data_IF_615565795787
#
_entry.id   IF_615565795787
#
_cell.length_a   1.000
_cell.length_b   1.000
_cell.length_c   1.000
_cell.angle_alpha   90.00
_cell.angle_beta   90.00
_cell.angle_gamma   90.00
#
_symmetry.space_group_name_H-M   'P 1'
#
loop_
_entity.id
_entity.type
_entity.pdbx_description
1 polymer ?
#
# COMPACT_ATOMS: atom_id res chain seq x y z
N UNK A 1 4.83 11.34 -32.06
CA UNK A 1 4.76 11.03 -30.08
C UNK A 1 3.46 12.54 -29.84
N UNK A 2 2.64 12.96 -29.59
CA UNK A 2 2.01 14.25 -29.59
C UNK A 2 2.42 14.64 -28.86
N UNK A 3 2.56 16.35 -29.11
CA UNK A 3 3.27 17.13 -27.97
C UNK A 3 2.38 16.99 -26.82
N UNK A 4 3.20 16.98 -25.50
CA UNK A 4 1.94 16.78 -24.15
C UNK A 4 1.53 18.69 -23.58
N UNK A 5 0.06 18.82 -24.12
CA UNK A 5 -0.56 19.45 -23.63
C UNK A 5 -0.50 19.99 -22.00
N UNK A 6 0.23 20.64 -21.64
CA UNK A 6 0.86 20.86 -20.23
C UNK A 6 -0.26 21.98 -19.84
N UNK A 7 -0.93 22.97 -20.78
CA UNK A 7 -2.16 24.16 -20.54
C UNK A 7 -3.00 23.34 -20.31
N UNK A 8 -3.98 22.18 -20.85
CA UNK A 8 -5.00 21.42 -20.74
C UNK A 8 -4.92 20.51 -19.81
N UNK A 9 -3.79 20.15 -18.66
CA UNK A 9 -3.48 19.65 -17.88
C UNK A 9 -3.29 20.23 -16.33
N UNK A 10 -3.46 21.76 -16.90
CA UNK A 10 -2.92 22.90 -15.77
C UNK A 10 -4.22 23.15 -15.76
N UNK A 11 -5.03 23.57 -16.69
CA UNK A 11 -6.65 23.64 -16.39
C UNK A 11 -7.34 23.05 -15.52
N UNK A 12 -7.15 21.31 -15.59
CA UNK A 12 -8.08 20.19 -15.28
C UNK A 12 -7.31 20.51 -13.59
N UNK A 13 -5.76 20.64 -13.26
CA UNK A 13 -5.79 20.81 -12.14
C UNK A 13 -6.51 21.81 -11.51
N UNK A 14 -6.42 23.25 -12.03
CA UNK A 14 -7.15 24.03 -11.53
C UNK A 14 -8.34 23.68 -10.83
N UNK A 15 -9.00 23.22 -11.76
CA UNK A 15 -10.35 22.23 -10.75
C UNK A 15 -10.58 21.28 -9.92
N UNK A 16 -9.40 20.99 -9.35
CA UNK A 16 -9.27 20.25 -8.10
C UNK A 16 -8.85 21.23 -6.98
N UNK A 17 -8.58 22.18 -7.49
CA UNK A 17 -7.54 23.07 -6.48
C UNK A 17 -8.69 24.27 -5.55
N UNK A 18 -9.88 23.01 -5.22
CA UNK A 18 -10.96 23.93 -4.16
C UNK A 18 -11.25 22.30 -3.24
N UNK A 19 -11.02 22.31 -2.07
CA UNK A 19 -11.20 21.82 -0.82
C UNK A 19 -13.21 21.73 -0.86
N UNK A 20 -13.99 22.41 -1.55
CA UNK A 20 -15.37 22.16 -1.56
C UNK A 20 -15.93 21.69 -3.00
N UNK A 21 -14.73 22.19 -3.74
CA UNK A 21 -15.11 21.16 -5.09
C UNK A 21 -14.53 19.67 -5.11
N UNK A 22 -13.70 19.54 -4.36
CA UNK A 22 -13.06 18.31 -4.11
C UNK A 22 -14.16 17.32 -3.52
N UNK A 23 -14.93 18.12 -1.97
CA UNK A 23 -15.77 17.86 -1.63
C UNK A 23 -17.08 17.34 -1.95
N UNK A 24 -17.80 17.80 -2.98
CA UNK A 24 -18.78 17.78 -3.82
C UNK A 24 -18.69 16.59 -4.92
N UNK A 25 -17.19 16.23 -5.85
CA UNK A 25 -17.01 15.60 -6.37
C UNK A 25 -16.93 13.98 -5.38
N UNK A 26 -16.20 14.06 -4.35
CA UNK A 26 -16.56 13.14 -3.40
C UNK A 26 -17.94 12.27 -3.02
N UNK A 27 -18.61 13.00 -3.39
CA UNK A 27 -20.04 13.03 -3.20
C UNK A 27 -20.56 12.32 -4.17
N UNK A 28 -20.69 13.20 -5.40
CA UNK A 28 -21.03 12.56 -6.73
C UNK A 28 -20.64 11.45 -7.18
N UNK A 29 -19.28 11.00 -6.59
CA UNK A 29 -18.54 9.99 -6.76
C UNK A 29 -19.71 8.39 -6.54
N UNK A 30 -19.98 8.67 -5.11
CA UNK A 30 -21.15 8.03 -4.51
C UNK A 30 -22.57 7.43 -5.72
N UNK A 31 -23.40 8.79 -5.62
CA UNK A 31 -24.32 9.22 -6.35
C UNK A 31 -25.13 10.34 -6.66
N UNK A 32 -25.90 10.89 -7.60
CA UNK A 32 -26.27 11.61 -8.37
C UNK A 32 -26.99 12.68 -6.38
N UNK A 33 -26.65 13.81 -6.69
CA UNK A 33 -26.87 14.95 -5.84
C UNK A 33 -28.32 16.23 -5.97
N UNK A 34 -28.80 16.76 -5.65
CA UNK A 34 -29.32 18.04 -5.58
C UNK A 34 -28.82 19.27 -5.41
N UNK A 35 -28.75 19.91 -5.33
CA UNK A 35 -27.82 21.24 -5.08
C UNK A 35 -28.60 21.53 -3.44
N UNK A 36 -29.53 21.33 -3.33
CA UNK A 36 -30.19 21.50 -1.64
C UNK A 36 -29.48 20.25 -0.77
N UNK A 37 -29.75 19.57 -1.33
CA UNK A 37 -28.63 18.17 -0.40
C UNK A 37 -27.11 18.30 -0.42
N UNK A 38 -26.66 18.63 -1.54
CA UNK A 38 -25.27 18.76 -1.28
C UNK A 38 -24.85 20.28 -0.76
N UNK A 39 -25.73 21.11 -0.65
CA UNK A 39 -25.62 22.38 0.51
C UNK A 39 -25.61 21.77 2.02
N UNK A 40 -26.88 21.38 2.30
CA UNK A 40 -27.05 20.65 3.32
C UNK A 40 -25.65 19.81 3.97
N UNK A 41 -25.28 18.82 2.84
CA UNK A 41 -23.87 17.92 3.24
C UNK A 41 -22.71 18.35 3.67
N UNK A 42 -22.39 19.69 2.64
CA UNK A 42 -21.46 20.45 2.66
C UNK A 42 -20.87 21.62 4.04
N UNK A 43 -22.56 21.69 5.11
CA UNK A 43 -22.65 22.99 5.35
C UNK A 43 -22.27 24.37 4.79
N UNK A 44 -22.31 24.91 3.99
CA UNK A 44 -22.72 25.14 2.60
C UNK A 44 -23.64 26.06 2.25
N UNK A 45 -23.94 27.46 1.58
CA UNK A 45 -24.97 28.03 1.08
C UNK A 45 -25.41 27.74 -0.07
N UNK A 46 -26.79 27.45 -0.66
CA UNK A 46 -26.95 27.02 -1.91
C UNK A 46 -26.56 27.86 -2.77
N UNK A 47 -26.11 29.42 -2.68
CA UNK A 47 -25.25 30.12 -3.61
C UNK A 47 -23.61 29.63 -3.89
N UNK A 48 -23.12 29.62 -2.56
CA UNK A 48 -21.34 29.08 -3.04
C UNK A 48 -21.48 27.46 -4.06
N UNK A 49 -22.40 26.25 -3.28
CA UNK A 49 -22.66 25.07 -3.98
C UNK A 49 -23.01 25.17 -5.40
N UNK A 50 -23.53 25.86 -5.72
CA UNK A 50 -24.20 26.77 -7.13
C UNK A 50 -22.71 26.98 -7.91
N UNK A 51 -21.94 27.68 -7.53
CA UNK A 51 -21.20 28.38 -8.48
C UNK A 51 -20.25 27.70 -8.57
N UNK A 52 -19.76 26.57 -7.34
CA UNK A 52 -19.05 25.15 -8.02
C UNK A 52 -19.44 24.48 -8.62
N UNK A 53 -21.07 23.90 -8.96
CA UNK A 53 -21.56 23.41 -10.10
C UNK A 53 -21.31 23.58 -10.97
N UNK A 54 -21.55 25.46 -11.25
CA UNK A 54 -21.27 25.66 -12.35
C UNK A 54 -20.08 25.74 -13.11
N UNK A 55 -18.91 25.86 -12.33
CA UNK A 55 -17.87 25.47 -12.87
C UNK A 55 -17.78 23.93 -13.25
N UNK A 56 -17.89 23.78 -12.56
CA UNK A 56 -17.35 22.00 -12.72
C UNK A 56 -18.33 21.67 -14.10
N UNK A 57 -19.49 21.70 -14.42
CA UNK A 57 -20.44 21.49 -15.41
C UNK A 57 -19.62 22.43 -16.59
N UNK A 58 -19.20 23.10 -16.85
CA UNK A 58 -18.28 24.07 -17.42
C UNK A 58 -17.01 23.11 -17.93
N UNK A 59 -16.76 22.62 -16.88
CA UNK A 59 -15.40 21.89 -17.09
C UNK A 59 -15.67 20.00 -17.58
N UNK A 60 -17.08 20.42 -18.09
CA UNK A 60 -17.67 18.75 -18.19
C UNK A 60 -17.02 17.99 -17.31
N UNK A 61 -16.87 17.94 -15.97
CA UNK A 61 -16.63 17.13 -14.79
C UNK A 61 -17.40 16.67 -14.12
N UNK A 62 -18.80 17.33 -14.35
CA UNK A 62 -20.05 16.51 -14.27
C UNK A 62 -20.80 17.43 -15.02
N UNK A 63 -22.23 16.71 -14.78
CA UNK A 63 -23.67 16.74 -15.62
C UNK A 63 -24.37 17.01 -15.05
N UNK A 64 -25.75 17.59 -15.43
CA UNK A 64 -27.40 18.02 -14.66
C UNK A 64 -27.98 16.94 -15.08
N UNK A 65 -28.65 16.63 -14.53
CA UNK A 65 -29.71 15.40 -15.41
C UNK A 65 -31.22 15.39 -14.62
N UNK A 66 -32.10 15.99 -14.88
CA UNK A 66 -33.36 16.87 -14.17
C UNK A 66 -32.83 17.51 -13.43
N UNK A 67 -33.04 17.35 -12.29
CA UNK A 67 -32.94 18.42 -10.96
C UNK A 67 -31.43 17.89 -10.12
N UNK A 68 -30.71 17.26 -10.46
CA UNK A 68 -30.02 16.26 -9.69
C UNK A 68 -28.13 16.69 -10.76
N UNK A 69 -27.34 16.52 -9.91
CA UNK A 69 -25.77 16.37 -10.41
C UNK A 69 -25.11 15.29 -10.56
N UNK A 70 -24.58 14.61 -11.34
CA UNK A 70 -23.96 13.36 -11.51
C UNK A 70 -22.33 13.80 -12.01
N UNK A 71 -21.29 12.74 -11.70
CA UNK A 71 -20.47 12.63 -12.40
C UNK A 71 -20.36 12.35 -14.28
N UNK A 72 -19.69 13.51 -14.75
CA UNK A 72 -20.05 13.18 -16.39
C UNK A 72 -18.92 11.75 -16.61
N UNK A 73 -18.95 11.35 -17.37
CA UNK A 73 -17.73 10.37 -18.15
C UNK A 73 -16.33 10.85 -18.03
N UNK A 74 -15.88 12.39 -18.26
CA UNK A 74 -15.00 12.63 -18.17
C UNK A 74 -14.19 12.79 -17.09
N UNK A 75 -15.46 13.50 -15.55
CA UNK A 75 -14.78 13.17 -14.23
C UNK A 75 -14.52 12.53 -14.06
N UNK A 76 -15.92 11.23 -14.09
CA UNK A 76 -15.65 9.50 -13.79
C UNK A 76 -13.62 9.08 -14.27
N UNK A 77 -13.67 9.53 -15.69
CA UNK A 77 -11.85 8.98 -15.75
C UNK A 77 -11.34 10.11 -14.70
N UNK A 78 -11.37 11.27 -14.48
CA UNK A 78 -10.31 12.14 -13.68
C UNK A 78 -10.24 11.67 -12.51
N UNK A 79 -11.44 10.79 -11.96
CA UNK A 79 -11.09 10.51 -10.45
C UNK A 79 -10.57 9.22 -10.30
N UNK A 80 -9.94 8.63 -11.30
CA UNK A 80 -9.19 7.46 -10.95
C UNK A 80 -7.79 7.99 -10.92
N UNK A 81 -7.21 8.85 -10.97
CA UNK A 81 -5.88 9.45 -10.64
C UNK A 81 -6.11 9.87 -9.14
N UNK A 82 -7.15 11.43 -8.73
CA UNK A 82 -6.99 11.55 -7.52
C UNK A 82 -6.90 10.80 -6.43
N UNK A 83 -7.17 9.82 -5.96
CA UNK A 83 -6.90 9.18 -4.82
C UNK A 83 -5.24 8.94 -4.87
N UNK A 84 -4.31 8.65 -5.56
CA UNK A 84 -2.86 8.68 -5.56
C UNK A 84 -2.64 9.85 -5.32
N UNK A 85 -2.84 11.16 -6.15
CA UNK A 85 -2.86 12.52 -5.21
C UNK A 85 -2.79 12.88 -3.89
N UNK A 86 -4.00 12.07 -3.77
CA UNK A 86 -4.57 11.94 -2.30
C UNK A 86 -3.90 11.41 -1.23
N UNK A 87 -3.29 10.22 -1.65
CA UNK A 87 -2.43 9.24 -0.49
C UNK A 87 -1.08 10.24 -0.38
N UNK A 88 -0.60 10.68 -1.35
CA UNK A 88 1.26 11.13 -1.51
C UNK A 88 1.11 12.55 -0.26
N UNK A 89 0.02 13.21 -0.89
CA UNK A 89 -0.27 14.92 -0.49
C UNK A 89 -0.53 14.46 1.54
N UNK A 90 -1.68 13.66 1.70
CA UNK A 90 -1.81 13.42 3.26
C UNK A 90 -0.67 12.81 3.66
N UNK A 91 0.51 11.89 3.29
CA UNK A 91 1.75 11.77 3.72
C UNK A 91 2.76 12.54 3.46
N UNK A 92 2.51 14.26 3.37
CA UNK A 92 3.74 14.60 2.78
C UNK A 92 4.92 14.83 3.59
N UNK A 93 4.51 14.58 4.73
CA UNK A 93 5.86 14.17 5.78
C UNK A 93 6.49 13.11 5.62
N UNK A 94 5.28 11.57 5.10
CA UNK A 94 6.09 11.05 5.69
C UNK A 94 7.24 10.85 4.01
N UNK A 95 6.78 11.47 3.24
CA UNK A 95 7.43 11.60 1.30
C UNK A 95 8.77 12.53 1.49
N UNK A 96 8.89 13.71 2.49
CA UNK A 96 9.67 14.08 2.66
C UNK A 96 11.48 13.44 2.89
N UNK A 97 10.90 12.31 3.43
CA UNK A 97 12.22 10.99 3.42
C UNK A 97 11.92 9.88 3.43
N UNK A 98 10.81 9.76 2.85
CA UNK A 98 10.70 8.82 1.78
C UNK A 98 10.71 8.24 0.12
N UNK A 99 10.96 7.53 -0.34
CA UNK A 99 10.43 7.29 -2.20
C UNK A 99 10.18 6.09 -2.04
N UNK A 100 9.45 5.62 -3.33
CA UNK A 100 9.03 4.52 -3.77
C UNK A 100 9.99 3.49 -3.76
N UNK A 101 11.14 3.86 -3.96
CA UNK A 101 12.40 2.95 -4.26
C UNK A 101 12.59 1.89 -5.60
N UNK A 102 12.41 0.73 -5.51
CA UNK A 102 12.68 0.33 -7.11
C UNK A 102 11.39 -0.42 -7.38
N UNK A 103 10.05 0.05 -6.61
CA UNK A 103 8.60 -0.44 -7.20
C UNK A 103 8.37 -0.34 -8.42
N UNK A 104 8.10 -0.93 -9.54
CA UNK A 104 8.04 -0.83 -10.82
C UNK A 104 6.96 0.14 -11.09
N UNK A 105 7.16 0.78 -11.75
CA UNK A 105 6.24 1.86 -12.10
C UNK A 105 4.61 1.76 -12.32
N UNK A 106 4.27 0.65 -12.61
CA UNK A 106 2.69 0.17 -12.63
C UNK A 106 2.20 0.18 -11.05
N UNK A 107 2.85 -0.09 -10.30
CA UNK A 107 1.81 -0.46 -8.78
C UNK A 107 2.17 1.34 -8.00
N UNK A 108 3.25 1.92 -8.51
CA UNK A 108 3.23 3.31 -8.35
C UNK A 108 1.95 4.17 -8.55
N UNK A 109 1.93 4.17 -10.46
CA UNK A 109 0.50 4.17 -10.87
C UNK A 109 -0.68 3.79 -9.85
N UNK A 110 -0.58 2.85 -8.83
CA UNK A 110 -1.82 2.19 -8.17
C UNK A 110 -1.92 2.66 -6.81
N UNK A 111 -1.12 3.74 -6.49
CA UNK A 111 -0.72 4.10 -4.92
C UNK A 111 -2.26 4.81 -4.39
N UNK A 112 -2.83 4.74 -5.77
CA UNK A 112 -4.02 5.43 -5.12
C UNK A 112 -5.10 4.43 -4.22
N UNK A 113 -4.70 2.93 -4.44
CA UNK A 113 -5.24 1.73 -3.82
C UNK A 113 -4.80 2.15 -2.26
N UNK A 114 -3.68 2.69 -1.81
CA UNK A 114 -3.24 2.91 -0.52
C UNK A 114 -3.79 3.85 -0.29
N UNK A 115 -5.29 4.38 -0.12
CA UNK A 115 -5.79 5.39 0.68
C UNK A 115 -6.31 5.45 2.20
N UNK A 116 -7.12 3.60 2.38
CA UNK A 116 -7.45 3.80 3.48
C UNK A 116 -6.69 3.05 4.10
N UNK A 117 -5.25 3.40 4.29
CA UNK A 117 -4.17 2.93 5.38
C UNK A 117 -4.24 3.52 6.32
N UNK A 118 -3.36 2.66 7.70
CA UNK A 118 -3.02 3.50 8.72
C UNK A 118 -1.67 3.38 8.75
N UNK A 119 -0.91 4.51 9.41
CA UNK A 119 0.34 4.90 8.90
C UNK A 119 0.50 4.72 10.32
N UNK A 120 1.41 3.38 10.77
CA UNK A 120 1.95 2.71 12.26
C UNK A 120 3.41 3.27 12.24
N UNK A 121 3.66 3.81 13.37
CA UNK A 121 4.89 4.27 13.45
C UNK A 121 5.43 3.54 14.94
N UNK A 122 6.50 3.60 14.78
CA UNK A 122 7.21 3.23 15.78
C UNK A 122 8.18 1.58 15.62
N UNK A 123 9.35 1.19 15.56
CA UNK A 123 9.45 -0.19 15.71
C UNK A 123 9.14 -1.18 16.15
N UNK A 124 8.79 -0.88 17.70
CA UNK A 124 7.88 -1.77 18.53
C UNK A 124 6.38 -1.99 18.01
N UNK A 125 5.66 -0.78 17.76
CA UNK A 125 4.55 -0.50 17.35
C UNK A 125 4.26 -1.23 15.71
N UNK A 126 4.95 -1.43 15.12
CA UNK A 126 5.35 -2.27 13.75
C UNK A 126 5.68 -3.89 13.72
N UNK A 127 6.19 -3.93 14.52
CA UNK A 127 6.83 -5.64 15.05
C UNK A 127 5.51 -6.14 16.02
N UNK A 128 4.72 -5.42 16.73
CA UNK A 128 3.50 -5.88 17.16
C UNK A 128 2.47 -6.20 16.49
N UNK A 129 2.36 -5.14 15.72
CA UNK A 129 1.43 -5.57 14.34
C UNK A 129 1.69 -6.71 13.14
N UNK A 130 2.98 -7.29 12.73
CA UNK A 130 3.76 -8.26 12.15
C UNK A 130 2.81 -9.41 12.92
N UNK A 131 3.56 -9.46 14.25
CA UNK A 131 2.81 -10.61 14.91
C UNK A 131 1.25 -10.84 15.18
N UNK A 132 0.69 -9.87 15.07
CA UNK A 132 -0.78 -9.66 14.98
C UNK A 132 -1.47 -10.36 13.61
N UNK A 133 -0.83 -9.77 12.43
CA UNK A 133 -0.80 -10.25 11.32
C UNK A 133 -1.07 -11.60 10.57
N UNK A 134 0.32 -12.26 11.76
CA UNK A 134 1.00 -13.80 11.53
C UNK A 134 0.03 -14.65 12.50
N UNK A 135 -0.85 -14.24 13.64
CA UNK A 135 -1.47 -14.77 14.28
C UNK A 135 -2.79 -14.89 13.97
N UNK A 136 -3.30 -13.42 13.31
CA UNK A 136 -4.83 -13.43 12.55
C UNK A 136 -4.51 -14.13 11.02
N UNK A 137 -3.73 -14.42 10.40
CA UNK A 137 -3.92 -15.83 9.08
C UNK A 137 -3.99 -17.46 9.48
N UNK A 138 -4.71 -17.85 8.19
CA UNK A 138 -5.48 -19.11 8.28
C UNK A 138 -5.44 -19.69 6.74
N UNK A 139 -4.81 -19.13 5.99
CA UNK A 139 -4.71 -19.61 4.53
C UNK A 139 -2.68 -19.43 4.36
N UNK A 140 -2.70 -18.06 4.17
CA UNK A 140 -1.27 -17.56 3.71
C UNK A 140 -0.15 -16.28 4.89
N UNK A 141 1.21 -16.75 4.86
CA UNK A 141 1.34 -15.53 5.17
C UNK A 141 2.78 -14.97 4.04
N UNK A 142 2.96 -14.17 3.80
CA UNK A 142 3.51 -13.52 2.27
C UNK A 142 4.74 -12.11 3.27
N UNK A 143 5.88 -12.45 2.48
CA UNK A 143 6.73 -11.62 3.26
C UNK A 143 8.29 -10.96 2.49
N UNK A 144 7.93 -9.93 1.91
CA UNK A 144 9.27 -9.78 1.44
C UNK A 144 10.47 -8.46 2.38
N UNK A 145 11.20 -9.13 2.55
CA UNK A 145 11.95 -8.49 4.42
C UNK A 145 13.35 -8.33 4.29
N UNK A 146 13.81 -7.31 4.13
CA UNK A 146 15.40 -6.85 4.75
C UNK A 146 15.68 -7.03 6.62
N UNK A 147 14.90 -7.53 7.07
CA UNK A 147 14.79 -7.63 8.64
C UNK A 147 13.38 -9.18 9.29
N UNK A 148 14.33 -9.82 9.75
CA UNK A 148 13.49 -11.06 10.30
C UNK A 148 13.50 -11.02 11.92
N UNK A 149 12.63 -10.21 12.57
CA UNK A 149 12.58 -10.07 14.25
C UNK A 149 12.59 -11.37 14.61
N UNK A 150 13.17 -11.40 15.88
CA UNK A 150 13.53 -12.63 16.60
C UNK A 150 12.28 -13.21 16.96
N UNK A 151 11.02 -12.85 17.65
CA UNK A 151 10.14 -12.55 18.11
C UNK A 151 8.70 -13.02 17.38
N UNK A 152 9.06 -13.42 15.57
CA UNK A 152 8.02 -14.09 14.95
C UNK A 152 8.43 -15.37 14.02
N UNK A 153 9.63 -15.60 13.88
CA UNK A 153 10.06 -16.94 13.86
C UNK A 153 9.49 -17.88 14.15
N UNK A 154 9.61 -17.86 15.39
CA UNK A 154 8.03 -19.22 16.12
C UNK A 154 6.99 -18.84 15.98
N UNK A 155 6.19 -17.98 16.06
CA UNK A 155 4.64 -17.82 15.87
C UNK A 155 4.48 -18.01 13.76
N UNK A 156 5.87 -17.72 13.26
CA UNK A 156 5.32 -18.16 11.77
C UNK A 156 5.51 -19.84 11.53
N UNK A 157 6.37 -20.24 12.11
CA UNK A 157 6.44 -21.96 12.30
C UNK A 157 5.35 -22.73 12.81
N UNK A 158 4.73 -22.06 14.34
CA UNK A 158 3.73 -22.42 14.18
C UNK A 158 2.48 -22.27 13.56
N UNK A 159 2.02 -21.23 12.52
CA UNK A 159 1.23 -21.07 11.58
C UNK A 159 1.60 -22.32 10.57
N UNK A 160 2.64 -22.53 10.01
CA UNK A 160 2.89 -23.17 9.27
C UNK A 160 2.62 -24.94 9.51
N UNK A 161 2.86 -25.18 10.96
CA UNK A 161 2.87 -26.80 11.26
C UNK A 161 1.17 -26.44 11.48
N UNK A 162 0.09 -25.54 11.24
CA UNK A 162 -1.18 -25.66 10.92
C UNK A 162 -1.63 -25.43 9.95
N UNK A 163 -0.61 -25.78 8.52
CA UNK A 163 -1.01 -25.63 7.33
C UNK A 163 -1.50 -24.77 6.77
N UNK A 164 -0.99 -23.46 7.09
CA UNK A 164 -0.92 -21.86 6.64
C UNK A 164 0.26 -21.84 5.92
N UNK A 165 0.20 -21.82 4.64
CA UNK A 165 1.25 -21.43 3.95
C UNK A 165 2.28 -20.08 3.81
N UNK A 166 3.75 -20.35 3.76
CA UNK A 166 4.63 -19.42 4.34
C UNK A 166 5.08 -18.79 3.01
N UNK A 167 5.33 -17.82 2.42
CA UNK A 167 6.34 -17.25 1.34
C UNK A 167 7.45 -16.39 1.68
N UNK A 168 8.45 -16.09 1.99
CA UNK A 168 9.46 -15.10 2.26
C UNK A 168 10.18 -15.06 1.07
N UNK A 169 10.79 -13.87 0.80
CA UNK A 169 11.40 -12.90 -0.28
C UNK A 169 12.48 -12.40 0.95
N UNK A 170 13.90 -12.57 1.54
CA UNK A 170 14.68 -12.07 1.85
C UNK A 170 15.72 -10.91 1.14
N UNK A 171 16.22 -10.41 1.58
CA UNK A 171 16.95 -9.06 1.41
C UNK A 171 18.48 -9.88 1.40
N UNK A 172 19.29 -10.50 0.52
CA UNK A 172 21.07 -10.50 0.64
C UNK A 172 21.41 -9.95 1.93
N UNK A 173 21.48 -8.74 2.30
CA UNK A 173 21.76 -7.76 3.32
C UNK A 173 20.90 -8.18 4.40
N UNK A 174 19.61 -8.75 4.50
CA UNK A 174 19.29 -9.68 5.87
C UNK A 174 19.69 -9.32 6.99
N UNK A 175 19.06 -8.58 8.08
CA UNK A 175 19.89 -8.76 9.45
C UNK A 175 18.95 -9.97 9.69
N UNK A 176 20.02 -11.20 9.89
CA UNK A 176 19.16 -12.47 11.04
C UNK A 176 19.71 -12.51 12.60
N UNK A 177 18.96 -12.73 13.24
CA UNK A 177 18.87 -13.08 14.90
C UNK A 177 20.06 -14.24 14.74
N UNK A 178 20.99 -14.47 15.79
CA UNK A 178 21.96 -15.02 15.89
C UNK A 178 21.91 -16.61 16.15
N UNK A 179 20.73 -16.57 17.21
CA UNK A 179 19.87 -17.98 17.43
C UNK A 179 19.04 -18.53 16.32
N UNK A 180 18.81 -17.69 14.97
CA UNK A 180 17.71 -18.66 14.04
C UNK A 180 18.33 -20.11 13.91
N UNK A 181 19.56 -20.76 13.22
CA UNK A 181 19.18 -21.43 12.92
C UNK A 181 19.58 -22.55 14.28
N UNK A 182 19.24 -22.39 15.43
CA UNK A 182 19.27 -23.45 16.42
C UNK A 182 17.46 -23.31 16.45
N UNK A 183 16.69 -22.30 16.65
CA UNK A 183 15.31 -22.42 16.34
C UNK A 183 14.53 -23.14 15.55
N UNK A 184 15.33 -22.20 14.01
CA UNK A 184 14.87 -23.60 12.74
C UNK A 184 14.90 -24.86 12.93
N UNK A 185 16.12 -25.49 13.42
CA UNK A 185 16.56 -26.64 13.73
C UNK A 185 15.45 -27.73 14.66
N UNK A 186 15.45 -26.67 16.35
CA UNK A 186 14.80 -27.26 16.64
C UNK A 186 13.11 -27.35 16.82
N UNK A 187 12.73 -26.59 15.80
CA UNK A 187 11.39 -26.57 15.61
C UNK A 187 10.65 -27.25 14.13
N UNK A 188 11.92 -28.26 13.44
CA UNK A 188 11.50 -29.40 12.68
C UNK A 188 11.29 -27.95 11.23
N UNK A 189 11.70 -27.13 11.43
CA UNK A 189 11.29 -26.62 9.84
C UNK A 189 12.03 -27.07 8.41
N UNK A 190 12.61 -28.17 8.39
CA UNK A 190 13.13 -28.88 6.88
C UNK A 190 12.23 -29.49 6.70
N UNK A 191 11.17 -30.15 7.41
CA UNK A 191 10.25 -30.95 7.13
C UNK A 191 9.22 -30.23 6.30
N UNK A 192 8.93 -28.83 7.13
CA UNK A 192 7.72 -27.63 6.23
C UNK A 192 8.46 -27.24 4.76
N UNK A 193 9.88 -26.60 4.96
CA UNK A 193 10.37 -26.48 3.73
C UNK A 193 10.12 -27.85 2.28
N UNK A 194 10.15 -29.23 2.93
CA UNK A 194 10.61 -30.31 2.18
C UNK A 194 8.72 -30.59 2.02
N UNK A 195 8.29 -29.89 2.45
CA UNK A 195 6.48 -30.18 2.30
C UNK A 195 5.94 -28.98 1.45
N UNK A 196 6.47 -27.81 1.23
CA UNK A 196 6.58 -26.53 0.41
C UNK A 196 5.63 -25.80 1.18
N UNK A 197 5.23 -26.50 2.62
CA UNK A 197 4.38 -25.40 3.58
C UNK A 197 5.42 -24.04 3.78
N UNK A 198 6.51 -23.72 4.24
CA UNK A 198 7.25 -22.93 4.22
C UNK A 198 7.97 -22.64 2.77
N UNK A 199 8.00 -21.75 1.91
CA UNK A 199 9.30 -21.49 0.89
C UNK A 199 9.79 -20.27 0.93
N UNK A 200 10.56 -19.89 0.72
CA UNK A 200 12.16 -18.90 0.71
C UNK A 200 12.52 -19.10 -0.26
N UNK A 201 12.89 -17.25 -1.00
CA UNK A 201 13.69 -16.89 -1.69
C UNK A 201 14.62 -15.95 -1.47
N UNK A 202 15.50 -15.46 -2.12
CA UNK A 202 16.18 -14.36 -2.01
C UNK A 202 16.25 -13.15 -3.30
N UNK A 203 16.46 -12.16 -2.93
CA UNK A 203 16.49 -10.63 -3.93
C UNK A 203 17.39 -9.89 -3.12
N UNK A 204 18.14 -9.38 -4.18
CA UNK A 204 19.34 -8.06 -4.20
C UNK A 204 18.56 -7.11 -4.07
N UNK A 205 19.19 -6.17 -2.98
CA UNK A 205 18.89 -4.50 -2.76
C UNK A 205 17.26 -4.26 -3.04
N UNK A 206 16.74 -4.81 -1.88
CA UNK A 206 15.23 -4.83 -1.77
C UNK A 206 14.80 -3.20 -0.78
N UNK A 207 14.30 -2.54 -1.57
CA UNK A 207 14.13 -1.08 -1.29
C UNK A 207 12.50 -0.95 -0.80
N UNK A 208 11.82 -1.93 -0.76
CA UNK A 208 10.61 -1.89 -0.37
C UNK A 208 10.12 -3.19 0.22
N UNK A 209 10.03 -3.21 1.44
CA UNK A 209 9.09 -4.25 2.65
C UNK A 209 7.78 -4.39 2.28
N UNK A 210 7.29 -5.73 2.60
CA UNK A 210 5.90 -5.67 2.46
C UNK A 210 5.79 -7.38 3.33
N UNK A 211 4.49 -7.22 4.50
CA UNK A 211 4.16 -8.17 4.41
C UNK A 211 2.56 -8.41 4.34
N UNK A 212 1.95 -9.44 4.64
CA UNK A 212 0.83 -9.93 4.28
C UNK A 212 -0.09 -11.20 4.79
N UNK A 213 -0.87 -10.97 4.88
CA UNK A 213 -2.30 -12.52 5.18
C UNK A 213 -3.35 -12.38 3.89
N UNK A 214 -4.07 -13.08 4.22
CA UNK A 214 -5.20 -13.46 3.14
C UNK A 214 -6.15 -12.52 3.44
N UNK A 215 -6.44 -11.37 4.49
CA UNK A 215 -6.81 -10.25 5.08
C UNK A 215 -6.41 -8.90 5.27
N UNK A 216 -5.23 -8.90 5.31
CA UNK A 216 -4.68 -7.73 5.83
C UNK A 216 -3.07 -7.32 5.11
N UNK A 217 -2.99 -6.36 5.32
CA UNK A 217 -1.26 -6.32 4.54
C UNK A 217 -1.10 -4.49 4.94
N UNK A 218 0.95 -5.24 5.00
CA UNK A 218 1.63 -3.91 5.41
C UNK A 218 3.04 -3.35 4.38
N UNK A 219 2.86 -2.44 4.14
CA UNK A 219 3.94 -1.94 3.17
C UNK A 219 4.69 -0.84 4.11
N UNK A 220 6.18 -1.18 3.57
CA UNK A 220 7.32 0.12 4.36
C UNK A 220 8.05 0.66 2.79
N UNK A 221 8.18 1.81 2.73
CA UNK A 221 8.62 2.31 1.35
C UNK A 221 9.75 2.42 2.21
N UNK A 222 11.09 3.05 0.83
CA UNK A 222 12.28 3.20 0.70
C UNK A 222 12.46 4.72 2.02
N UNK A 223 13.24 4.73 2.98
CA UNK A 223 14.00 5.98 3.42
C UNK A 223 15.05 6.48 2.02
N UNK A 224 15.12 7.80 1.94
CA UNK A 224 16.44 8.74 0.46
C UNK A 224 17.47 8.19 0.69
N UNK A 225 17.95 6.93 1.75
CA UNK A 225 18.66 6.49 1.97
C UNK A 225 19.23 4.63 0.82
N UNK A 226 18.07 4.50 0.39
CA UNK A 226 17.74 3.49 -0.62
C UNK A 226 17.65 2.02 0.28
N UNK A 227 16.85 2.11 1.98
CA UNK A 227 16.28 0.89 2.84
C UNK A 227 15.15 1.41 3.42
N UNK A 228 14.48 0.32 3.25
CA UNK A 228 12.45 0.33 3.94
C UNK A 228 13.20 0.80 5.08
N UNK A 229 11.83 1.55 5.37
CA UNK A 229 12.10 2.27 6.68
C UNK A 229 10.94 1.19 7.80
N UNK A 230 11.86 0.23 8.12
CA UNK A 230 10.35 -1.04 9.10
C UNK A 230 10.19 -0.47 10.99
N UNK A 231 10.53 0.89 10.78
CA UNK A 231 9.88 1.74 12.14
C UNK A 231 8.75 2.42 11.63
N UNK A 232 8.06 2.54 10.34
CA UNK A 232 7.10 3.17 9.60
C UNK A 232 5.95 2.13 8.69
N UNK A 233 4.98 1.83 9.29
CA UNK A 233 3.87 0.74 8.25
C UNK A 233 2.75 1.18 7.66
N UNK A 234 2.67 1.50 6.32
CA UNK A 234 1.18 1.83 6.16
C UNK A 234 0.84 0.25 6.39
N UNK A 235 -0.17 0.10 7.36
CA UNK A 235 -1.09 -0.80 7.16
C UNK A 235 -2.39 -1.03 6.80
N UNK A 236 -3.34 -1.78 6.28
CA UNK A 236 -4.90 -2.06 5.81
C UNK A 236 -5.27 -3.09 6.01
N UNK A 237 -6.73 -3.00 5.54
CA UNK A 237 -7.39 -4.61 5.52
C UNK A 237 -8.48 -4.43 4.32
N UNK A 238 -8.41 -3.78 4.04
CA UNK A 238 -9.09 -3.77 2.53
C UNK A 238 -8.89 -4.25 1.00
N UNK A 239 -9.49 -4.66 0.28
CA UNK A 239 -9.12 -5.57 -0.50
C UNK A 239 -8.68 -4.64 -1.71
N UNK A 240 -8.69 -3.56 -1.83
CA UNK A 240 -7.28 -3.02 -2.56
C UNK A 240 -6.22 -2.80 -2.10
N UNK A 241 -5.91 -2.54 -0.81
CA UNK A 241 -4.74 -2.56 -0.04
C UNK A 241 -4.20 -3.82 -0.49
N UNK A 242 -4.85 -5.00 -0.04
CA UNK A 242 -4.35 -6.15 -0.21
C UNK A 242 -3.91 -6.30 -1.52
N UNK A 243 -5.22 -6.61 -2.21
CA UNK A 243 -5.02 -6.69 -3.80
C UNK A 243 -3.30 -6.02 -4.44
N UNK A 244 -2.81 -4.74 -4.14
CA UNK A 244 -1.81 -4.14 -4.19
C UNK A 244 -0.82 -4.96 -3.68
N UNK A 245 -0.50 -4.95 -2.39
CA UNK A 245 0.44 -6.06 -2.11
C UNK A 245 0.39 -7.12 -2.32
N UNK A 246 -0.40 -8.40 -2.61
CA UNK A 246 -0.35 -9.36 -3.27
C UNK A 246 0.51 -9.21 -4.75
N UNK A 247 0.13 -8.40 -5.64
CA UNK A 247 0.16 -8.23 -6.72
C UNK A 247 1.88 -7.91 -6.78
N UNK A 248 2.31 -6.70 -5.48
CA UNK A 248 3.74 -6.42 -5.82
C UNK A 248 4.53 -7.65 -5.52
N UNK A 249 4.26 -8.74 -4.21
CA UNK A 249 4.42 -9.23 -3.86
C UNK A 249 4.85 -10.63 -5.01
N UNK A 250 4.12 -10.66 -5.36
CA UNK A 250 3.79 -11.71 -6.26
C UNK A 250 4.79 -11.66 -7.45
N UNK A 251 4.76 -10.40 -8.03
CA UNK A 251 5.38 -9.90 -9.30
C UNK A 251 7.53 -9.66 -8.65
N UNK A 252 7.14 -9.71 -6.86
CA UNK A 252 8.75 -9.63 -6.54
C UNK A 252 9.62 -11.29 -6.32
N UNK A 253 8.38 -12.27 -6.21
CA UNK A 253 8.38 -13.63 -6.03
C UNK A 253 8.94 -14.21 -7.52
N UNK A 254 8.36 -14.20 -8.37
CA UNK A 254 8.70 -14.58 -9.87
C UNK A 254 9.73 -13.83 -9.96
N UNK A 255 10.01 -12.79 -9.57
CA UNK A 255 11.75 -12.43 -10.26
C UNK A 255 12.70 -12.26 -9.15
N UNK A 256 12.65 -13.26 -7.67
CA UNK A 256 13.16 -13.42 -6.90
C UNK A 256 14.27 -14.75 -7.17
N UNK A 257 15.42 -15.31 -6.64
CA UNK A 257 16.30 -15.94 -7.29
C UNK A 257 15.68 -17.21 -5.82
N UNK A 258 16.41 -18.51 -6.28
CA UNK A 258 15.92 -19.61 -5.42
C UNK A 258 17.39 -19.07 -3.87
N UNK A 259 16.67 -19.50 -2.86
CA UNK A 259 17.34 -19.02 -1.72
C UNK A 259 17.95 -19.46 -1.40
N UNK A 260 18.91 -19.36 -0.60
CA UNK A 260 20.73 -20.15 -0.64
C UNK A 260 20.87 -19.13 1.04
N UNK A 261 20.85 -19.67 1.86
CA UNK A 261 21.23 -19.63 3.33
C UNK A 261 22.68 -18.42 3.10
N UNK A 262 23.86 -19.08 2.74
CA UNK A 262 24.99 -18.37 2.63
C UNK A 262 24.99 -17.44 2.38
N UNK A 263 24.02 -16.63 1.89
CA UNK A 263 23.93 -14.96 1.00
C UNK A 263 23.41 -14.61 2.19
N UNK A 264 23.37 -14.65 3.01
CA UNK A 264 22.41 -13.63 4.63
C UNK A 264 23.51 -13.43 5.48
N UNK A 265 23.77 -12.47 5.35
CA UNK A 265 24.79 -11.53 6.25
C UNK A 265 24.42 -11.65 8.21
N UNK A 266 24.67 -12.41 8.74
CA UNK A 266 24.76 -12.63 10.06
C UNK A 266 25.22 -11.50 10.30
N UNK A 267 24.53 -11.17 11.84
CA UNK A 267 25.43 -9.84 12.17
C UNK A 267 26.62 -10.36 13.24
N UNK A 268 27.51 -9.92 12.97
CA UNK A 268 28.81 -10.42 13.47
C UNK A 268 28.58 -9.29 14.79
N UNK A 269 28.71 -9.77 15.57
CA UNK A 269 28.75 -8.37 17.07
C UNK A 269 30.22 -7.93 17.36
N UNK A 270 29.53 -6.50 17.22
CA UNK A 270 30.48 -5.87 18.20
C UNK A 270 30.15 -6.50 19.81
#
# INVERSE_FOLDING_TARGET
MDEIDYAKSASTFLEFASEQRLAILNRLREKDYKLSALAKLLDATPPEVFRNLERLEKASIIEKKNSSYELATFGKSLFTVLPSLEFISTHEDYFKEHDFGDVPHKFVQRIGSLTDFELIEGFTNVTETWRKMVSNAKEYVYGLLVEEPIGLIEPIIQKAKKGVEIQSIFSDSAILPKNREKIISELGVDKLIKKEVIQRKIKNDIKVAVILNEKEGGIMFSTTKGEPDISKMFYGDSELIHEWCVDYFRCSWHNAHPFREEKLKTKRGK
#
